data_IF_347155101905
#
_entry.id   IF_347155101905
#
_cell.length_a   1.000
_cell.length_b   1.000
_cell.length_c   1.000
_cell.angle_alpha   90.00
_cell.angle_beta   90.00
_cell.angle_gamma   90.00
#
_symmetry.space_group_name_H-M   'P 1'
#
loop_
_entity.id
_entity.type
_entity.pdbx_description
1 polymer ?
#
# COMPACT_ATOMS: atom_id res chain seq x y z
N UNK A 1 7.33 11.30 14.26
CA UNK A 1 5.75 11.61 14.79
C UNK A 1 5.15 12.05 13.27
N UNK A 2 4.30 10.60 12.75
CA UNK A 2 3.66 11.83 11.58
C UNK A 2 1.98 11.40 12.19
N UNK A 3 1.73 12.38 11.99
CA UNK A 3 0.19 12.38 12.62
C UNK A 3 -0.99 13.33 11.72
N UNK A 4 -2.19 12.85 11.52
CA UNK A 4 -3.28 13.53 11.14
C UNK A 4 -4.63 13.85 11.92
N UNK A 5 -5.05 14.25 11.78
CA UNK A 5 -6.90 14.45 12.90
C UNK A 5 -8.05 14.66 11.70
N UNK A 6 -7.84 14.14 10.89
CA UNK A 6 -8.96 14.51 9.20
C UNK A 6 -8.67 15.63 8.57
N UNK A 7 -7.82 16.25 8.94
CA UNK A 7 -7.16 18.03 8.09
C UNK A 7 -6.05 18.06 7.80
N UNK A 8 -5.57 17.16 6.81
CA UNK A 8 -3.98 17.37 6.51
C UNK A 8 -3.18 16.42 7.32
N UNK A 9 -1.95 15.85 6.60
CA UNK A 9 -0.80 15.22 7.54
C UNK A 9 0.28 16.04 8.10
N UNK A 10 0.99 15.82 9.09
CA UNK A 10 1.99 16.52 9.84
C UNK A 10 3.11 15.71 9.93
N UNK A 11 4.69 15.69 9.85
CA UNK A 11 5.65 15.35 10.56
C UNK A 11 5.82 16.22 11.49
N UNK A 12 6.63 15.13 12.41
CA UNK A 12 7.36 16.10 13.60
C UNK A 12 8.70 15.11 14.04
N UNK A 13 9.60 15.96 13.71
CA UNK A 13 11.10 15.25 14.21
C UNK A 13 11.27 15.45 15.94
N UNK A 14 11.70 14.40 16.73
CA UNK A 14 11.99 14.38 18.05
C UNK A 14 13.39 15.02 18.11
N UNK A 15 13.71 16.62 18.97
CA UNK A 15 14.39 16.83 19.71
C UNK A 15 14.87 16.31 20.82
N UNK A 16 16.24 15.19 20.59
CA UNK A 16 16.49 15.02 21.89
C UNK A 16 16.65 15.61 23.00
N UNK A 17 17.28 16.95 22.80
CA UNK A 17 18.25 17.73 23.64
C UNK A 17 16.78 18.64 24.68
N UNK A 18 15.78 18.74 23.67
CA UNK A 18 14.67 19.27 24.29
C UNK A 18 13.34 18.52 25.09
N UNK A 19 13.95 17.39 24.62
CA UNK A 19 12.52 16.15 24.49
C UNK A 19 11.41 16.43 23.72
N UNK A 20 11.52 17.34 22.80
CA UNK A 20 10.11 17.86 21.85
C UNK A 20 9.98 17.47 20.41
N UNK A 21 8.99 17.49 20.36
CA UNK A 21 8.02 16.96 18.79
C UNK A 21 8.17 18.26 17.99
N UNK A 22 8.99 18.35 17.21
CA UNK A 22 9.37 20.01 16.57
C UNK A 22 8.83 19.49 14.96
N UNK A 23 7.89 20.43 14.55
CA UNK A 23 7.50 20.46 13.05
C UNK A 23 8.17 20.25 12.45
N UNK A 24 8.25 19.24 11.12
CA UNK A 24 9.41 19.60 10.60
C UNK A 24 8.87 19.51 8.89
N UNK A 25 7.41 19.11 8.96
CA UNK A 25 6.81 19.11 7.59
C UNK A 25 5.64 19.31 7.69
N UNK A 26 4.71 20.19 7.04
CA UNK A 26 3.37 20.59 7.66
C UNK A 26 2.35 20.44 6.37
N UNK A 27 1.18 19.83 5.52
CA UNK A 27 0.01 19.47 5.26
C UNK A 27 0.81 18.39 4.32
N UNK A 28 1.47 17.41 4.59
CA UNK A 28 2.31 16.40 3.43
C UNK A 28 1.39 15.69 2.33
N UNK A 29 1.61 16.34 0.63
CA UNK A 29 1.09 16.04 -0.50
C UNK A 29 1.78 14.43 -0.38
N UNK A 30 1.35 13.17 -0.55
CA UNK A 30 2.14 11.92 -1.38
C UNK A 30 2.04 12.52 -2.61
N UNK A 31 2.96 12.50 -3.66
CA UNK A 31 2.78 12.31 -5.16
C UNK A 31 2.04 11.19 -5.58
N UNK A 32 1.07 12.36 -6.45
CA UNK A 32 0.45 10.79 -6.93
C UNK A 32 0.27 9.71 -8.02
N UNK A 33 1.82 10.11 -8.84
CA UNK A 33 2.75 8.37 -8.97
C UNK A 33 3.99 8.70 -8.56
N UNK A 34 5.06 7.81 -7.88
CA UNK A 34 6.27 7.81 -7.80
C UNK A 34 7.37 6.50 -8.39
N UNK A 35 8.06 6.06 -8.46
CA UNK A 35 8.98 5.55 -9.07
C UNK A 35 9.32 3.88 -8.47
N UNK A 36 8.70 4.39 -7.05
CA UNK A 36 9.20 2.87 -5.89
C UNK A 36 7.91 1.72 -5.68
N UNK A 37 8.08 0.63 -5.94
CA UNK A 37 7.72 -0.28 -5.42
C UNK A 37 7.41 -1.27 -4.33
N UNK A 38 7.43 -1.13 -3.44
CA UNK A 38 7.91 -2.17 -2.19
C UNK A 38 6.78 -3.35 -1.87
N UNK A 39 7.36 -4.56 -2.16
CA UNK A 39 7.05 -5.74 -1.52
C UNK A 39 7.79 -6.83 -1.38
N UNK A 40 7.93 -8.05 -0.50
CA UNK A 40 8.53 -8.84 -0.39
C UNK A 40 8.21 -10.00 -1.13
N UNK A 41 9.13 -9.90 -2.90
CA UNK A 41 9.78 -11.27 -3.68
C UNK A 41 9.63 -12.22 -3.83
N UNK A 42 10.12 -12.57 -2.39
CA UNK A 42 10.40 -14.01 -1.96
C UNK A 42 9.32 -14.82 -1.55
N UNK A 43 7.90 -14.07 -1.53
CA UNK A 43 6.33 -14.94 -1.60
C UNK A 43 5.62 -14.83 -3.14
N UNK A 44 6.58 -14.07 -3.97
CA UNK A 44 5.93 -14.20 -5.48
C UNK A 44 5.18 -15.50 -5.88
N UNK A 45 5.83 -16.66 -5.94
CA UNK A 45 5.22 -17.91 -6.17
C UNK A 45 3.88 -18.21 -4.87
N UNK A 46 3.83 -17.56 -4.23
CA UNK A 46 2.34 -17.83 -2.97
C UNK A 46 1.43 -16.69 -3.46
N UNK A 47 1.95 -15.83 -4.23
CA UNK A 47 0.77 -14.72 -4.88
C UNK A 47 -0.23 -15.36 -6.05
N UNK A 48 -1.55 -14.44 -5.54
CA UNK A 48 -2.47 -14.99 -7.16
C UNK A 48 -1.74 -14.15 -8.39
N UNK A 49 -2.02 -14.37 -9.12
CA UNK A 49 -1.44 -14.22 -10.41
C UNK A 49 -1.87 -13.06 -11.06
N UNK A 50 -2.49 -12.38 -10.24
CA UNK A 50 -2.77 -10.74 -10.58
C UNK A 50 -1.44 -9.95 -10.03
N UNK A 51 -1.19 -10.31 -8.72
CA UNK A 51 -0.51 -10.00 -8.28
C UNK A 51 0.99 -10.04 -9.11
N UNK A 52 1.43 -11.13 -9.55
CA UNK A 52 2.30 -11.69 -10.22
C UNK A 52 2.68 -10.86 -11.36
N UNK A 53 1.56 -10.76 -12.65
CA UNK A 53 1.17 -9.89 -13.04
C UNK A 53 1.49 -8.17 -12.92
N UNK A 54 1.27 -7.82 -11.89
CA UNK A 54 2.03 -6.50 -11.44
C UNK A 54 3.31 -6.20 -11.62
N UNK A 55 3.76 -7.42 -10.58
CA UNK A 55 5.00 -8.09 -10.74
C UNK A 55 6.20 -8.05 -11.85
N UNK A 56 5.48 -8.52 -12.77
CA UNK A 56 6.27 -8.86 -14.37
C UNK A 56 6.04 -7.75 -15.10
N UNK A 57 5.15 -6.79 -14.70
CA UNK A 57 5.08 -5.54 -15.61
C UNK A 57 6.06 -4.79 -15.11
N UNK A 58 5.93 -4.87 -13.67
CA UNK A 58 7.34 -3.47 -13.18
C UNK A 58 8.62 -4.07 -13.64
N UNK A 59 8.79 -5.09 -13.92
CA UNK A 59 9.93 -5.82 -13.82
C UNK A 59 10.57 -5.45 -15.95
N UNK A 60 9.95 -5.19 -16.39
CA UNK A 60 9.74 -4.98 -18.17
C UNK A 60 9.53 -3.94 -18.53
N UNK A 61 8.96 -2.84 -17.15
CA UNK A 61 8.99 -1.12 -17.53
C UNK A 61 9.93 -0.40 -17.13
N UNK A 62 10.66 0.42 -17.73
CA UNK A 62 10.92 1.27 -16.85
C UNK A 62 10.75 2.31 -15.71
N UNK A 63 11.26 3.17 -15.09
CA UNK A 63 10.97 3.98 -14.32
C UNK A 63 10.19 3.27 -12.99
N UNK A 64 10.20 1.96 -12.77
CA UNK A 64 10.21 1.24 -11.40
C UNK A 64 11.42 0.79 -11.04
N UNK A 65 11.56 1.24 -9.32
CA UNK A 65 13.00 0.81 -8.41
C UNK A 65 11.94 -0.02 -7.41
N UNK A 66 12.49 -1.01 -6.83
CA UNK A 66 12.29 -1.81 -6.14
C UNK A 66 13.02 -1.29 -5.22
N UNK A 67 12.26 -1.16 -3.87
CA UNK A 67 12.48 -0.93 -1.98
C UNK A 67 12.06 -2.06 -1.43
N UNK A 68 12.37 -2.39 -0.50
CA UNK A 68 11.79 -3.30 0.59
C UNK A 68 12.59 -2.80 2.07
N UNK A 69 12.05 -2.14 2.64
CA UNK A 69 13.00 -2.57 4.63
C UNK A 69 12.52 -3.49 5.07
N UNK A 70 11.39 -3.99 4.90
CA UNK A 70 10.75 -4.97 5.58
C UNK A 70 10.09 -4.70 7.16
N UNK A 71 10.24 -3.46 6.93
CA UNK A 71 9.50 -2.52 8.18
C UNK A 71 8.32 -1.76 7.55
N UNK A 72 6.92 -2.17 7.90
CA UNK A 72 5.77 -1.62 7.08
C UNK A 72 5.76 0.13 7.77
N UNK A 73 6.12 0.43 8.75
CA UNK A 73 6.20 2.01 8.78
C UNK A 73 7.45 2.37 8.35
N UNK A 74 8.44 1.96 8.04
CA UNK A 74 9.69 2.77 7.23
C UNK A 74 9.27 2.56 5.55
N UNK A 75 8.91 1.34 5.34
CA UNK A 75 8.28 1.45 3.70
C UNK A 75 7.40 2.66 3.12
N UNK A 76 6.19 2.26 4.54
CA UNK A 76 5.01 3.33 4.38
C UNK A 76 5.79 4.77 3.98
N UNK A 77 6.79 5.37 5.32
CA UNK A 77 7.15 6.74 5.40
C UNK A 77 7.94 6.97 4.46
N UNK A 78 8.53 6.39 3.37
CA UNK A 78 9.34 6.70 2.20
C UNK A 78 8.37 6.66 1.12
N UNK A 79 6.83 6.21 1.13
CA UNK A 79 6.11 6.10 0.22
C UNK A 79 5.65 7.60 0.40
N UNK A 80 5.03 8.36 1.71
CA UNK A 80 4.34 9.02 1.93
C UNK A 80 4.96 10.24 1.33
N UNK A 81 6.61 10.28 1.69
CA UNK A 81 7.35 11.48 1.07
C UNK A 81 7.68 11.13 -0.64
N UNK A 82 7.66 10.13 -1.23
CA UNK A 82 8.70 10.23 -2.29
C UNK A 82 7.83 9.24 -3.58
N UNK A 83 6.73 9.17 -3.00
CA UNK A 83 5.55 8.63 -3.92
C UNK A 83 5.83 7.18 -4.21
N UNK A 84 5.39 6.81 -4.74
CA UNK A 84 5.07 5.02 -5.19
C UNK A 84 4.34 4.21 -4.63
N UNK A 85 4.14 2.72 -4.53
CA UNK A 85 3.37 1.85 -3.76
C UNK A 85 4.13 0.86 -2.78
N UNK A 86 3.31 0.45 -1.93
CA UNK A 86 3.44 -0.79 -1.06
C UNK A 86 2.58 -1.78 -1.13
N UNK A 87 3.08 -2.84 -1.59
CA UNK A 87 1.81 -4.14 -1.44
C UNK A 87 2.40 -5.33 -0.53
N UNK A 88 1.14 -5.33 0.28
CA UNK A 88 1.56 -6.65 1.09
C UNK A 88 0.33 -7.13 0.85
N UNK A 89 0.21 -8.13 -0.21
CA UNK A 89 -1.31 -8.59 -1.22
C UNK A 89 -1.17 -10.22 0.27
N UNK A 90 -2.75 -10.84 0.02
CA UNK A 90 -2.67 -11.86 0.83
C UNK A 90 -1.94 -13.22 -0.13
N UNK A 91 -1.92 -14.62 0.68
CA UNK A 91 -1.01 -15.30 -0.90
C UNK A 91 -2.53 -16.25 -0.87
N UNK A 92 -2.77 -17.30 -1.52
CA UNK A 92 -3.77 -18.24 -2.26
C UNK A 92 -3.84 -18.60 -1.03
N UNK A 93 -3.16 -19.39 -0.26
CA UNK A 93 -3.36 -20.25 1.10
C UNK A 93 -3.74 -19.18 2.21
N UNK A 94 -3.90 -17.78 2.62
CA UNK A 94 -3.90 -17.08 3.27
C UNK A 94 -4.50 -15.34 2.43
N UNK A 95 -5.79 -15.62 1.89
CA UNK A 95 -5.79 -14.50 0.94
C UNK A 95 -6.13 -12.67 2.16
N UNK A 96 -6.76 -13.04 3.04
CA UNK A 96 -6.89 -12.05 3.89
C UNK A 96 -5.41 -11.31 4.55
N UNK A 97 -4.25 -12.05 4.10
CA UNK A 97 -3.12 -11.23 4.04
C UNK A 97 -2.17 -11.57 5.79
N UNK A 98 -1.75 -10.36 6.17
CA UNK A 98 -0.98 -10.90 7.23
C UNK A 98 -0.82 -9.74 8.21
N UNK A 99 -1.29 -8.58 7.97
CA UNK A 99 -1.21 -7.04 8.53
C UNK A 99 -2.68 -6.75 8.91
N UNK A 100 -2.48 -6.34 10.18
CA UNK A 100 -4.19 -6.32 10.89
C UNK A 100 -4.63 -5.20 10.93
N UNK A 101 -5.81 -5.11 10.73
CA UNK A 101 -6.55 -4.13 10.11
C UNK A 101 -7.24 -2.71 10.75
N UNK A 102 -6.95 -3.36 12.19
CA UNK A 102 -7.38 -2.06 13.03
C UNK A 102 -5.91 -0.83 13.79
N UNK A 103 -4.93 -1.52 13.52
CA UNK A 103 -3.47 -0.74 13.91
C UNK A 103 -2.95 -0.77 13.10
N UNK A 104 -2.68 -1.58 12.38
CA UNK A 104 -1.67 -1.37 11.14
C UNK A 104 -2.09 -0.75 9.68
N UNK A 105 -2.78 -1.52 9.25
CA UNK A 105 -3.73 -1.02 7.56
C UNK A 105 -3.98 0.38 7.68
N UNK A 106 -5.72 0.50 8.89
CA UNK A 106 -6.40 1.21 8.61
C UNK A 106 -5.35 2.89 9.86
N UNK A 107 -4.71 2.66 10.33
CA UNK A 107 -4.34 3.68 10.97
C UNK A 107 -3.02 4.52 9.57
N UNK A 108 -2.56 3.58 8.92
CA UNK A 108 -1.81 3.94 7.90
C UNK A 108 -2.77 4.49 6.07
N UNK A 109 -3.97 3.55 6.32
CA UNK A 109 -4.94 3.97 5.61
C UNK A 109 -5.08 5.37 5.43
N UNK A 110 -5.44 6.06 6.69
CA UNK A 110 -6.21 7.08 7.39
C UNK A 110 -5.17 8.35 7.07
N UNK A 111 -3.70 7.92 7.29
CA UNK A 111 -2.42 8.81 6.82
C UNK A 111 -2.76 9.42 5.43
N UNK A 112 -2.58 7.86 4.69
CA UNK A 112 -2.20 8.53 3.40
C UNK A 112 -3.83 9.11 2.18
N UNK A 113 -4.47 8.62 2.97
CA UNK A 113 -5.70 9.39 2.26
C UNK A 113 -6.21 10.68 2.48
N UNK A 114 -5.39 11.40 4.08
CA UNK A 114 -5.12 12.53 4.14
C UNK A 114 -4.14 13.45 3.62
N UNK A 115 -2.99 12.76 2.79
CA UNK A 115 -2.21 12.86 1.81
C UNK A 115 -2.83 13.23 1.12
N UNK A 116 -3.66 12.38 0.35
CA UNK A 116 -4.29 12.72 -1.58
C UNK A 116 -3.51 10.84 -1.97
N UNK A 117 -3.17 10.31 -0.78
CA UNK A 117 -2.97 8.75 -1.87
C UNK A 117 -4.36 7.78 -1.93
N UNK A 118 -3.76 6.67 -1.74
CA UNK A 118 -4.89 5.56 -1.71
C UNK A 118 -4.85 4.16 -0.71
N UNK A 119 -5.66 3.75 -0.23
CA UNK A 119 -5.38 2.68 0.35
C UNK A 119 -5.89 1.46 -0.30
N UNK A 120 -6.35 0.42 -0.53
CA UNK A 120 -6.97 -0.93 -1.06
C UNK A 120 -6.64 -2.03 -0.44
N UNK A 121 -7.21 -2.95 -0.19
CA UNK A 121 -7.17 -4.27 -0.25
C UNK A 121 -7.12 -4.99 -1.36
N UNK A 122 -7.22 -4.15 -2.55
CA UNK A 122 -7.13 -5.07 -3.71
C UNK A 122 -8.69 -4.97 -4.34
N UNK A 123 -9.68 -5.06 -3.81
CA UNK A 123 -11.18 -4.86 -4.00
C UNK A 123 -12.04 -3.74 -3.41
N UNK A 124 -11.36 -3.58 -2.26
CA UNK A 124 -12.39 -2.50 -1.63
C UNK A 124 -11.82 -1.69 -0.86
N UNK A 125 -11.66 -0.77 -0.40
CA UNK A 125 -10.99 0.61 0.22
C UNK A 125 -10.50 -0.09 1.52
N UNK A 126 -9.72 0.72 2.22
CA UNK A 126 -9.16 0.25 3.38
C UNK A 126 -9.98 0.46 4.66
N UNK A 127 -10.38 1.33 4.63
CA UNK A 127 -11.15 2.12 5.74
C UNK A 127 -12.75 1.85 5.69
N UNK A 128 -13.29 1.00 4.72
CA UNK A 128 -14.43 1.05 4.35
C UNK A 128 -14.63 -0.53 4.88
N UNK A 129 -13.23 -1.35 4.70
CA UNK A 129 -13.44 -2.50 5.58
C UNK A 129 -14.26 -2.86 6.85
N UNK A 130 -15.18 -3.59 6.93
CA UNK A 130 -16.09 -3.61 8.60
C UNK A 130 -15.01 -4.72 8.91
N UNK A 131 -14.37 -4.51 10.08
CA UNK A 131 -13.84 -5.85 10.74
C UNK A 131 -14.78 -6.86 11.46
N UNK A 132 -14.35 -8.02 11.43
CA UNK A 132 -14.79 -8.85 11.96
C UNK A 132 -14.53 -9.14 13.23
N UNK A 133 -14.12 -8.93 13.72
CA UNK A 133 -12.93 -9.53 14.64
C UNK A 133 -11.91 -8.49 15.52
N UNK A 134 -11.07 -8.21 16.39
CA UNK A 134 -10.37 -7.32 17.35
C UNK A 134 -8.73 -7.53 16.46
N UNK A 135 -8.43 -9.08 15.87
CA UNK A 135 -7.46 -9.13 15.05
C UNK A 135 -7.54 -9.44 14.02
N UNK A 136 -8.80 -9.02 13.03
CA UNK A 136 -8.67 -9.30 11.53
C UNK A 136 -7.84 -8.91 11.05
N UNK A 137 -7.23 -9.58 9.76
CA UNK A 137 -6.38 -9.35 9.34
C UNK A 137 -6.99 -9.07 7.61
N UNK A 138 -5.92 -8.12 6.85
CA UNK A 138 -6.45 -7.73 5.20
C UNK A 138 -5.01 -8.00 4.91
N UNK A 139 -4.94 -7.80 3.46
CA UNK A 139 -4.21 -7.62 2.55
C UNK A 139 -4.13 -5.47 2.54
N UNK A 140 -2.35 -5.02 2.39
CA UNK A 140 -2.73 -3.54 2.07
C UNK A 140 -2.11 -3.97 0.77
N UNK A 141 -2.37 -2.86 -0.17
CA UNK A 141 -1.89 -2.03 -1.52
C UNK A 141 -2.13 -0.69 -0.84
N UNK A 142 -1.05 0.08 -0.99
CA UNK A 142 -1.36 1.69 -0.23
C UNK A 142 -0.01 2.31 -0.98
N UNK A 143 -0.65 3.92 -1.08
CA UNK A 143 0.16 4.76 -1.31
C UNK A 143 0.01 5.77 -2.51
N UNK A 144 0.82 6.50 -3.46
CA UNK A 144 0.25 7.29 -4.57
C UNK A 144 -0.99 6.41 -5.60
N UNK A 145 -1.87 7.33 -5.60
CA UNK A 145 -2.67 7.12 -5.89
C UNK A 145 -2.85 6.45 -7.13
N UNK A 146 -2.36 6.96 -8.26
CA UNK A 146 -1.83 6.20 -9.76
C UNK A 146 -1.34 5.14 -9.57
N UNK A 147 -0.36 4.97 -8.30
CA UNK A 147 0.40 3.52 -8.41
C UNK A 147 -0.82 2.04 -7.50
N UNK A 148 -1.07 2.68 -7.01
CA UNK A 148 -2.51 2.06 -6.40
C UNK A 148 -3.83 1.67 -7.26
N UNK A 149 -3.97 2.85 -8.22
CA UNK A 149 -5.18 2.03 -8.90
C UNK A 149 -4.58 1.29 -10.12
N UNK A 150 -3.36 1.66 -10.40
CA UNK A 150 -2.52 0.42 -11.47
C UNK A 150 -2.15 -0.98 -10.92
N UNK A 151 -1.88 -1.47 -9.53
CA UNK A 151 -2.13 -2.35 -9.46
C UNK A 151 -3.38 -3.07 -9.21
N UNK A 152 -4.82 -2.08 -8.77
CA UNK A 152 -6.00 -2.77 -8.41
C UNK A 152 -6.42 -2.78 -10.08
N UNK A 153 -6.21 -2.21 -11.10
CA UNK A 153 -6.12 -2.93 -12.79
C UNK A 153 -6.04 -4.18 -12.67
N UNK A 154 -4.87 -4.86 -12.54
CA UNK A 154 -4.44 -6.25 -12.75
C UNK A 154 -5.46 -7.15 -12.14
N UNK A 155 -5.94 -6.70 -11.07
CA UNK A 155 -6.98 -7.37 -10.06
C UNK A 155 -8.36 -7.88 -10.49
N UNK A 156 -8.34 -6.43 -10.97
CA UNK A 156 -9.99 -6.17 -12.05
C UNK A 156 -9.71 -6.84 -12.87
N UNK A 157 -8.99 -6.83 -13.74
CA UNK A 157 -8.85 -7.45 -15.26
C UNK A 157 -8.72 -9.24 -14.92
N UNK A 158 -7.43 -9.66 -14.41
CA UNK A 158 -8.20 -11.09 -14.15
C UNK A 158 -9.36 -11.73 -13.29
N UNK A 159 -10.10 -10.88 -12.76
CA UNK A 159 -11.23 -11.04 -12.53
C UNK A 159 -12.10 -10.82 -13.24
N UNK A 160 -12.06 -10.16 -14.62
CA UNK A 160 -12.90 -10.08 -15.82
C UNK A 160 -12.43 -10.70 -17.03
N UNK A 161 -11.35 -11.56 -16.56
CA UNK A 161 -11.47 -12.75 -17.63
C UNK A 161 -11.84 -14.05 -17.43
N UNK A 162 -11.48 -14.33 -16.18
CA UNK A 162 -12.20 -15.57 -14.78
C UNK A 162 -13.70 -15.69 -15.31
N UNK A 163 -14.21 -14.73 -15.07
CA UNK A 163 -16.12 -14.66 -15.63
C UNK A 163 -16.30 -14.33 -16.89
N UNK A 164 -15.21 -14.18 -18.15
CA UNK A 164 -15.92 -14.70 -19.25
C UNK A 164 -15.52 -15.68 -19.82
N UNK A 165 -14.75 -16.34 -19.13
CA UNK A 165 -14.15 -17.26 -19.35
C UNK A 165 -12.83 -17.73 -21.14
N UNK A 166 -12.31 -16.42 -20.86
CA UNK A 166 -11.34 -16.09 -21.72
C UNK A 166 -10.26 -16.48 -21.48
N UNK A 167 -9.48 -17.65 -22.54
CA UNK A 167 -8.07 -18.30 -22.28
C UNK A 167 -7.27 -17.27 -21.42
N UNK A 168 -6.50 -17.67 -20.25
CA UNK A 168 -5.68 -16.74 -19.57
C UNK A 168 -4.59 -16.68 -20.08
N UNK A 169 -4.26 -15.33 -20.55
CA UNK A 169 -3.01 -15.43 -21.10
C UNK A 169 -2.00 -16.09 -20.87
N UNK A 170 -1.03 -17.29 -21.56
CA UNK A 170 0.37 -17.40 -21.41
C UNK A 170 1.33 -16.74 -21.32
#
# INVERSE_FOLDING_TARGET
LVYSIGTGVHAFVLDPSLGEFILSSANIQVPEHGPVYSTNEGNFWQWEESIRDYIRYVHRHEGYTARYIGALVGDFHRILFQGGVFLYPGTVRKPEGKLRLLYESSPLAFLIEQAGGAASTGNEDILDVLPEKLHSRTPLIIGSKENVALVKSFIQDRARESREGLPIGR
#
